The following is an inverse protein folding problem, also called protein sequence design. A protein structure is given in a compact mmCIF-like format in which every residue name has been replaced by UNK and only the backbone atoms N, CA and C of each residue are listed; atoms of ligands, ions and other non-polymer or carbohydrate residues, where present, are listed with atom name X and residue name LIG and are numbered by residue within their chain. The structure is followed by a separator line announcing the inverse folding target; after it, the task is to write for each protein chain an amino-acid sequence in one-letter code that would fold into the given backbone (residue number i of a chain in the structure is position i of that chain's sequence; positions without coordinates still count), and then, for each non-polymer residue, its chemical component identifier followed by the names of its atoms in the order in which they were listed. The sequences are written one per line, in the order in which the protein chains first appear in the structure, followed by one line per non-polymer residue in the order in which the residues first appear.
data_IF_411120591252
#
_entry.id   IF_411120591252
#
_cell.length_a   1.000
_cell.length_b   1.000
_cell.length_c   1.000
_cell.angle_alpha   90.00
_cell.angle_beta   90.00
_cell.angle_gamma   90.00
#
_symmetry.space_group_name_H-M   'P 1'
#
loop_
_entity.id
_entity.type
_entity.pdbx_description
1 polymer ?
#
# COMPACT_ATOMS: atom_id res chain seq x y z
N UNK A 1 -9.58 -66.81 -26.62
CA UNK A 1 -8.59 -67.53 -26.65
C UNK A 1 -7.53 -66.15 -27.26
N UNK A 2 -6.76 -65.23 -26.26
CA UNK A 2 -6.34 -64.23 -27.21
C UNK A 2 -4.68 -64.61 -26.31
N UNK A 3 -4.15 -64.51 -27.09
CA UNK A 3 -3.15 -64.72 -26.83
C UNK A 3 -1.67 -63.93 -25.74
N UNK A 4 -1.29 -64.32 -24.70
CA UNK A 4 -0.61 -62.99 -24.08
C UNK A 4 0.68 -63.01 -24.40
N UNK A 5 1.54 -62.01 -24.62
CA UNK A 5 2.97 -62.15 -25.41
C UNK A 5 3.78 -62.79 -24.27
N UNK A 6 4.50 -63.72 -24.29
CA UNK A 6 5.59 -64.21 -23.92
C UNK A 6 6.59 -63.39 -23.58
N UNK A 7 6.72 -62.93 -21.99
CA UNK A 7 7.71 -62.11 -21.35
C UNK A 7 9.24 -62.65 -21.49
N UNK A 8 9.49 -62.38 -22.17
CA UNK A 8 11.57 -62.13 -22.31
C UNK A 8 11.84 -62.33 -21.15
N UNK A 9 12.67 -63.55 -20.81
CA UNK A 9 13.35 -63.61 -19.34
C UNK A 9 14.57 -62.98 -19.79
N UNK A 10 14.53 -61.88 -19.18
CA UNK A 10 16.18 -60.93 -19.62
C UNK A 10 17.36 -61.79 -18.93
N UNK A 11 18.46 -62.25 -19.19
CA UNK A 11 19.47 -62.84 -18.88
C UNK A 11 20.06 -61.34 -17.38
N UNK A 12 20.42 -61.95 -16.40
CA UNK A 12 20.69 -61.58 -15.27
C UNK A 12 21.93 -60.58 -15.89
N UNK A 13 22.11 -59.13 -15.77
CA UNK A 13 23.24 -58.11 -15.82
C UNK A 13 24.30 -58.58 -14.56
N UNK A 14 25.29 -58.89 -15.61
CA UNK A 14 26.62 -58.89 -14.57
C UNK A 14 26.70 -57.56 -13.83
N UNK A 15 27.64 -58.09 -12.43
CA UNK A 15 27.73 -57.14 -11.48
C UNK A 15 28.06 -55.80 -11.71
N UNK A 16 29.67 -55.95 -12.76
CA UNK A 16 29.40 -54.32 -13.21
C UNK A 16 28.71 -54.07 -14.18
N UNK A 17 27.75 -54.42 -14.97
CA UNK A 17 26.68 -53.16 -15.38
C UNK A 17 25.73 -52.84 -14.32
N UNK A 18 25.51 -53.67 -13.24
CA UNK A 18 24.30 -53.24 -12.14
C UNK A 18 25.05 -52.31 -11.58
N UNK A 19 26.38 -52.15 -11.30
CA UNK A 19 27.18 -51.33 -10.93
C UNK A 19 27.19 -49.84 -11.40
N UNK A 20 27.30 -50.23 -12.87
CA UNK A 20 27.27 -49.01 -13.26
C UNK A 20 25.98 -48.48 -14.01
N UNK A 21 24.94 -49.47 -13.79
CA UNK A 21 23.33 -48.82 -13.63
C UNK A 21 22.84 -47.56 -12.39
N UNK A 22 23.53 -48.83 -11.58
CA UNK A 22 22.96 -47.83 -10.03
C UNK A 22 24.17 -46.55 -9.94
N UNK A 23 25.39 -46.64 -9.99
CA UNK A 23 25.84 -44.56 -10.51
C UNK A 23 25.29 -44.27 -11.29
N UNK A 24 25.02 -44.80 -12.62
CA UNK A 24 24.03 -43.69 -13.44
C UNK A 24 22.88 -43.13 -13.29
N UNK A 25 22.12 -44.10 -12.36
CA UNK A 25 20.92 -43.64 -11.67
C UNK A 25 20.91 -42.96 -10.55
N UNK A 26 22.35 -42.92 -9.47
CA UNK A 26 22.54 -42.04 -8.63
C UNK A 26 22.93 -40.57 -9.14
N UNK A 27 23.66 -40.61 -10.27
CA UNK A 27 23.88 -39.56 -11.29
C UNK A 27 22.66 -38.28 -11.83
N UNK A 28 21.50 -39.61 -12.08
CA UNK A 28 20.57 -38.68 -12.85
C UNK A 28 19.82 -38.28 -11.56
N UNK A 29 19.98 -38.65 -10.52
CA UNK A 29 19.10 -38.14 -9.28
C UNK A 29 20.00 -36.68 -8.94
N UNK A 30 21.13 -36.83 -8.80
CA UNK A 30 21.73 -35.67 -8.26
C UNK A 30 21.53 -34.50 -9.64
N UNK A 31 21.04 -35.11 -10.48
CA UNK A 31 21.40 -34.00 -11.78
C UNK A 31 19.97 -33.34 -11.71
N UNK A 32 18.98 -33.95 -11.60
CA UNK A 32 17.81 -33.59 -10.98
C UNK A 32 17.45 -32.33 -9.66
N UNK A 33 17.66 -32.91 -8.77
CA UNK A 33 17.94 -32.18 -7.42
C UNK A 33 18.52 -30.86 -7.90
N UNK A 34 19.77 -30.89 -8.67
CA UNK A 34 20.51 -29.32 -9.12
C UNK A 34 19.54 -29.00 -9.70
N UNK A 35 18.70 -29.39 -10.69
CA UNK A 35 18.25 -28.44 -11.98
C UNK A 35 16.91 -28.11 -10.93
N UNK A 36 15.89 -29.00 -10.14
CA UNK A 36 14.97 -28.43 -8.83
C UNK A 36 15.82 -27.01 -8.34
N UNK A 37 16.88 -27.49 -7.73
CA UNK A 37 17.33 -26.22 -7.12
C UNK A 37 17.74 -25.17 -7.47
N UNK A 38 18.10 -24.90 -8.64
CA UNK A 38 18.42 -23.88 -9.76
C UNK A 38 17.02 -23.51 -10.08
N UNK A 39 16.07 -24.21 -10.43
CA UNK A 39 14.65 -23.86 -10.81
C UNK A 39 13.95 -22.81 -9.79
N UNK A 40 13.72 -23.60 -8.85
CA UNK A 40 13.68 -22.32 -7.23
C UNK A 40 14.05 -21.15 -7.22
N UNK A 41 15.89 -21.58 -7.04
CA UNK A 41 16.55 -20.44 -7.04
C UNK A 41 16.09 -18.79 -8.10
N UNK A 42 16.24 -19.43 -9.22
CA UNK A 42 15.87 -18.91 -10.69
C UNK A 42 14.40 -17.53 -10.03
N UNK A 43 13.49 -18.27 -9.12
CA UNK A 43 12.51 -18.16 -8.90
C UNK A 43 12.31 -16.90 -7.86
N UNK A 44 13.18 -17.22 -6.85
CA UNK A 44 13.67 -16.48 -6.02
C UNK A 44 14.42 -14.88 -6.67
N UNK A 45 15.41 -15.74 -7.13
CA UNK A 45 15.87 -14.45 -7.89
C UNK A 45 15.40 -13.55 -8.74
N UNK A 46 13.86 -13.78 -9.22
CA UNK A 46 13.16 -12.89 -9.96
C UNK A 46 12.52 -12.22 -9.15
N UNK A 47 11.91 -12.94 -8.14
CA UNK A 47 11.39 -12.08 -6.68
C UNK A 47 11.88 -10.91 -6.14
N UNK A 48 13.14 -11.38 -5.75
CA UNK A 48 14.08 -10.44 -5.22
C UNK A 48 14.44 -9.35 -6.09
N UNK A 49 14.66 -9.37 -7.37
CA UNK A 49 14.86 -8.10 -8.12
C UNK A 49 13.69 -7.48 -7.91
N UNK A 50 12.47 -7.82 -8.26
CA UNK A 50 11.18 -7.07 -8.34
C UNK A 50 11.11 -6.18 -6.68
N UNK A 51 11.24 -7.08 -5.78
CA UNK A 51 11.64 -6.20 -4.48
C UNK A 51 12.70 -5.21 -4.38
N UNK A 52 13.75 -5.54 -4.68
CA UNK A 52 15.01 -4.30 -4.76
C UNK A 52 14.41 -3.31 -6.13
N UNK A 53 13.93 -3.47 -7.07
CA UNK A 53 13.19 -2.43 -7.79
C UNK A 53 12.34 -1.62 -7.45
N UNK A 54 11.02 -2.00 -6.53
CA UNK A 54 10.54 -1.55 -5.98
C UNK A 54 10.69 -0.89 -4.62
N UNK A 55 11.63 -1.10 -3.99
CA UNK A 55 12.35 -0.36 -3.07
C UNK A 55 13.62 0.99 -3.24
N UNK A 56 14.07 0.40 -4.68
CA UNK A 56 14.57 1.37 -5.08
C UNK A 56 14.14 2.57 -5.77
N UNK A 57 12.92 2.31 -6.38
CA UNK A 57 11.99 3.35 -6.79
C UNK A 57 11.40 4.00 -5.55
N UNK A 58 11.14 3.50 -4.68
CA UNK A 58 10.64 4.17 -3.18
C UNK A 58 11.54 5.08 -2.94
N UNK A 59 12.35 4.64 -2.45
CA UNK A 59 13.64 5.60 -2.39
C UNK A 59 14.43 6.69 -3.51
N UNK A 60 14.28 6.13 -4.84
CA UNK A 60 14.47 7.43 -6.08
C UNK A 60 13.21 8.62 -5.70
N UNK A 61 12.15 8.07 -5.48
CA UNK A 61 10.64 9.01 -5.41
C UNK A 61 11.39 9.74 -3.94
N UNK A 62 11.92 9.74 -2.71
CA UNK A 62 12.02 10.01 -1.60
C UNK A 62 13.48 10.82 -1.89
N UNK A 63 13.96 10.79 -2.71
CA UNK A 63 15.39 11.47 -2.74
C UNK A 63 14.83 12.66 -3.97
N UNK A 64 13.60 12.48 -4.49
CA UNK A 64 13.24 13.56 -5.46
C UNK A 64 12.55 14.23 -4.84
N UNK A 65 11.37 14.14 -3.40
CA UNK A 65 10.74 15.05 -2.35
C UNK A 65 11.69 16.01 -2.45
N UNK A 66 12.76 15.17 -1.56
CA UNK A 66 14.18 16.36 -0.69
C UNK A 66 14.60 17.13 -2.09
N UNK A 67 14.58 16.79 -2.70
CA UNK A 67 15.56 17.64 -4.29
C UNK A 67 13.92 18.99 -4.61
N UNK A 68 12.97 18.02 -4.37
CA UNK A 68 11.74 19.19 -4.54
C UNK A 68 11.51 20.13 -3.70
N UNK A 69 11.74 19.73 -2.23
CA UNK A 69 11.39 20.76 -0.93
C UNK A 69 12.14 21.87 -1.07
N UNK A 70 13.49 21.09 -1.38
CA UNK A 70 14.70 21.84 -1.33
C UNK A 70 15.25 23.24 -2.24
N UNK A 71 14.46 22.91 -3.37
CA UNK A 71 14.76 24.11 -4.43
C UNK A 71 13.55 24.76 -4.82
N UNK A 72 12.24 23.59 -4.87
CA UNK A 72 10.74 24.52 -4.58
C UNK A 72 10.69 25.33 -3.14
N UNK A 73 11.00 25.35 -2.47
CA UNK A 73 10.96 25.59 -0.58
C UNK A 73 12.21 26.86 -0.96
N UNK A 74 13.02 27.11 -1.78
CA UNK A 74 13.45 28.60 -1.75
C UNK A 74 12.80 29.10 -2.82
N UNK A 75 12.45 28.55 -4.18
CA UNK A 75 11.93 29.31 -5.15
C UNK A 75 10.22 29.64 -4.54
N UNK A 76 9.55 28.83 -3.50
CA UNK A 76 8.21 29.08 -2.84
C UNK A 76 8.47 30.70 -1.77
N UNK A 77 9.84 30.86 -1.58
CA UNK A 77 10.00 31.58 -0.47
C UNK A 77 10.37 33.22 -0.97
N UNK A 78 10.71 32.87 -2.32
CA UNK A 78 10.94 34.04 -3.09
C UNK A 78 9.21 34.79 -3.61
N UNK A 79 8.40 33.79 -3.80
CA UNK A 79 7.34 34.28 -4.32
C UNK A 79 5.94 34.20 -3.41
N UNK A 80 6.03 34.84 -2.13
CA UNK A 80 5.47 34.53 -1.11
C UNK A 80 3.64 34.58 -1.00
N UNK A 81 3.20 32.91 -1.25
CA UNK A 81 1.98 32.81 -0.56
C UNK A 81 1.20 32.34 -1.17
N UNK A 82 1.00 32.36 -2.98
CA UNK A 82 -0.36 31.93 -4.14
C UNK A 82 0.75 31.99 -5.44
N UNK A 83 1.65 31.34 -6.05
CA UNK A 83 1.84 31.50 -6.91
C UNK A 83 1.17 29.83 -7.23
N UNK A 84 1.58 29.89 -9.03
CA UNK A 84 0.91 28.27 -9.27
C UNK A 84 2.18 27.54 -9.25
N UNK A 85 3.47 28.01 -8.70
CA UNK A 85 4.82 27.09 -8.51
C UNK A 85 4.89 26.47 -7.13
N UNK A 86 4.12 27.19 -6.10
CA UNK A 86 3.74 26.72 -4.89
C UNK A 86 2.87 25.27 -4.48
N UNK A 87 1.84 25.39 -5.67
CA UNK A 87 1.14 24.31 -5.45
C UNK A 87 1.70 23.15 -6.13
N UNK A 88 2.26 23.71 -7.49
CA UNK A 88 3.08 22.31 -8.21
C UNK A 88 3.76 21.85 -7.61
N UNK A 89 4.92 22.35 -6.18
CA UNK A 89 5.61 21.95 -5.72
C UNK A 89 4.99 20.96 -4.52
N UNK A 90 4.00 21.49 -3.93
CA UNK A 90 3.34 21.00 -2.78
C UNK A 90 2.45 19.68 -3.44
N UNK A 91 1.86 19.48 -4.50
CA UNK A 91 1.32 18.62 -5.39
C UNK A 91 2.16 17.57 -5.81
N UNK A 92 3.46 18.22 -6.51
CA UNK A 92 4.46 17.09 -6.82
C UNK A 92 4.97 16.19 -5.92
N UNK A 93 5.27 17.09 -4.66
CA UNK A 93 5.89 16.43 -3.03
C UNK A 93 4.95 14.91 -2.71
N UNK A 94 3.81 15.54 -2.36
CA UNK A 94 2.36 14.47 -1.63
C UNK A 94 2.49 13.39 -3.51
N UNK A 95 2.67 13.51 -4.95
CA UNK A 95 2.25 12.50 -5.52
C UNK A 95 3.38 11.77 -5.49
N UNK A 96 4.75 12.31 -5.05
CA UNK A 96 5.81 11.46 -5.36
C UNK A 96 5.95 10.71 -4.00
N UNK A 97 5.39 11.13 -2.52
CA UNK A 97 5.53 10.63 -1.57
C UNK A 97 3.98 9.10 -1.58
N UNK A 98 3.31 9.37 -2.33
CA UNK A 98 2.36 8.17 -2.39
C UNK A 98 3.15 7.26 -3.51
N UNK A 99 3.69 7.63 -4.45
CA UNK A 99 4.42 6.98 -5.49
C UNK A 99 5.34 5.82 -4.42
N UNK A 100 6.20 6.80 -3.45
CA UNK A 100 7.11 5.58 -2.81
C UNK A 100 5.99 5.03 -1.63
N UNK A 101 5.29 5.17 -1.13
CA UNK A 101 4.48 4.58 -0.30
C UNK A 101 3.63 3.35 -0.79
N UNK A 102 3.29 3.17 -2.55
CA UNK A 102 2.50 2.45 -3.09
C UNK A 102 3.71 1.64 -3.61
N UNK A 103 4.79 1.46 -4.25
CA UNK A 103 6.21 0.95 -4.01
C UNK A 103 6.38 0.47 -3.11
N UNK A 104 6.40 0.66 -2.08
CA UNK A 104 6.95 -0.25 -0.40
C UNK A 104 5.09 -1.35 -0.45
N UNK A 105 4.58 -0.73 -0.04
CA UNK A 105 2.78 -1.19 -0.53
C UNK A 105 2.85 -2.94 -1.30
N UNK A 106 3.33 -2.45 -2.48
CA UNK A 106 3.41 -3.65 -3.65
C UNK A 106 4.84 -3.91 -3.29
N UNK A 107 5.61 -3.99 -2.83
CA UNK A 107 6.72 -4.51 -2.56
C UNK A 107 6.25 -5.42 -1.06
N UNK A 108 5.41 -5.10 -0.38
CA UNK A 108 4.71 -5.96 0.54
C UNK A 108 3.82 -6.95 0.32
N UNK A 109 3.27 -6.92 -1.20
CA UNK A 109 2.48 -7.60 -1.33
C UNK A 109 0.99 -7.20 -1.66
N UNK A 110 0.93 -6.32 -0.91
CA UNK A 110 -0.26 -5.19 -1.07
C UNK A 110 -1.01 -5.63 -2.63
N UNK A 111 -2.43 -6.24 -2.51
CA UNK A 111 -2.47 -6.63 -3.58
C UNK A 111 -2.96 -5.43 -4.59
N UNK A 112 -1.90 -5.90 -5.86
CA UNK A 112 -2.00 -4.15 -6.83
C UNK A 112 -3.46 -3.65 -7.64
N UNK A 113 -4.35 -4.60 -7.52
CA UNK A 113 -6.13 -4.55 -7.74
C UNK A 113 -6.41 -3.96 -6.61
N UNK A 114 -6.37 -3.70 -5.24
CA UNK A 114 -7.00 -2.95 -4.35
C UNK A 114 -6.31 -1.68 -3.95
N UNK A 115 -4.75 -1.62 -4.06
CA UNK A 115 -4.12 -0.32 -4.15
C UNK A 115 -4.66 0.52 -5.50
N UNK A 116 -5.25 0.02 -6.75
CA UNK A 116 -5.55 0.74 -7.83
C UNK A 116 -7.27 0.91 -7.42
N UNK A 117 -7.53 0.10 -6.74
CA UNK A 117 -9.33 0.40 -6.76
C UNK A 117 -9.45 1.87 -5.96
N UNK A 118 -8.42 1.49 -4.42
CA UNK A 118 -8.11 2.81 -3.43
C UNK A 118 -7.58 4.16 -4.48
N UNK A 119 -6.95 3.87 -5.37
CA UNK A 119 -6.93 5.03 -6.33
C UNK A 119 -7.60 5.82 -6.75
N UNK A 120 -8.84 4.74 -7.24
CA UNK A 120 -9.62 5.47 -8.61
C UNK A 120 -11.25 6.02 -7.55
N UNK A 121 -11.23 5.57 -6.04
CA UNK A 121 -11.68 6.00 -4.69
C UNK A 121 -11.13 7.11 -4.85
N UNK A 122 -9.62 7.54 -4.23
CA UNK A 122 -9.13 8.89 -4.47
C UNK A 122 -9.26 9.97 -5.31
N UNK A 123 -9.64 9.37 -6.24
CA UNK A 123 -9.41 10.09 -7.78
C UNK A 123 -10.76 10.60 -7.47
N UNK A 124 -11.59 9.60 -7.75
CA UNK A 124 -12.99 10.48 -7.63
C UNK A 124 -13.46 11.19 -6.52
N UNK A 125 -12.96 11.38 -5.37
CA UNK A 125 -13.40 11.97 -4.25
C UNK A 125 -12.09 13.32 -4.26
N UNK A 126 -11.22 13.55 -4.79
CA UNK A 126 -10.82 14.38 -4.98
C UNK A 126 -11.15 15.69 -6.20
N UNK A 127 -11.74 15.10 -7.41
CA UNK A 127 -12.44 15.47 -8.31
C UNK A 127 -13.64 16.13 -7.69
N UNK A 128 -14.63 15.27 -7.44
CA UNK A 128 -16.06 15.32 -6.56
C UNK A 128 -15.33 16.76 -5.85
N UNK A 129 -14.71 16.71 -4.42
CA UNK A 129 -13.73 18.35 -3.69
C UNK A 129 -13.65 19.15 -4.94
N UNK A 130 -12.87 19.07 -5.53
CA UNK A 130 -12.19 19.81 -6.75
C UNK A 130 -13.66 20.70 -7.45
N UNK A 131 -14.50 19.82 -7.89
CA UNK A 131 -15.67 20.41 -8.54
C UNK A 131 -16.46 21.46 -7.41
N UNK A 132 -16.58 20.63 -6.66
CA UNK A 132 -17.46 21.31 -5.69
C UNK A 132 -17.11 22.70 -4.77
N UNK A 133 -15.77 23.00 -4.65
CA UNK A 133 -15.17 24.17 -3.78
C UNK A 133 -14.82 24.95 -5.50
N UNK A 134 -14.44 24.29 -6.68
CA UNK A 134 -13.96 25.06 -7.59
C UNK A 134 -15.12 25.89 -8.57
N UNK A 135 -16.30 25.49 -8.14
CA UNK A 135 -17.39 26.16 -8.63
C UNK A 135 -18.10 26.82 -7.49
N UNK A 136 -17.56 26.84 -6.42
CA UNK A 136 -17.96 28.01 -5.05
C UNK A 136 -19.04 27.03 -4.86
N UNK A 137 -19.61 26.06 -4.38
CA UNK A 137 -20.92 25.37 -4.76
C UNK A 137 -20.87 25.89 -2.60
N UNK A 138 -19.94 25.19 -1.99
CA UNK A 138 -20.03 25.27 -0.88
C UNK A 138 -20.49 26.61 -0.27
N UNK A 139 -19.41 27.81 -0.83
CA UNK A 139 -19.71 29.01 -0.17
C UNK A 139 -21.16 29.66 -0.39
N UNK A 140 -21.64 29.63 -1.65
CA UNK A 140 -23.16 29.73 -1.96
C UNK A 140 -24.22 29.92 -1.25
N UNK A 141 -23.85 28.14 -0.80
CA UNK A 141 -24.61 26.98 -0.06
C UNK A 141 -24.93 28.21 1.58
N UNK A 142 -23.32 28.42 1.69
CA UNK A 142 -23.28 29.05 3.52
C UNK A 142 -23.68 30.39 3.58
N UNK A 143 -23.62 31.44 1.90
CA UNK A 143 -24.32 32.66 1.94
C UNK A 143 -25.75 32.51 2.22
N UNK A 144 -26.77 31.45 1.32
CA UNK A 144 -28.04 31.24 1.74
C UNK A 144 -28.71 30.60 3.01
N UNK A 145 -28.15 29.98 3.76
CA UNK A 145 -27.73 29.90 5.25
C UNK A 145 -27.70 30.94 5.60
N UNK A 146 -26.95 31.90 5.98
CA UNK A 146 -25.80 32.47 6.91
C UNK A 146 -27.16 33.77 6.34
N UNK A 147 -27.51 34.20 5.01
CA UNK A 147 -28.75 35.13 5.44
C UNK A 147 -30.02 35.17 5.87
N UNK A 148 -30.40 33.93 6.55
CA UNK A 148 -31.26 33.24 7.23
C UNK A 148 -31.05 33.18 8.30
N UNK A 149 -30.14 32.89 9.29
CA UNK A 149 -29.43 32.32 10.23
C UNK A 149 -29.00 33.63 11.12
N UNK A 150 -27.93 34.59 10.55
CA UNK A 150 -26.62 34.99 11.11
C UNK A 150 -27.51 36.96 10.18
N UNK A 151 -29.11 37.09 10.03
CA UNK A 151 -29.02 39.02 9.33
C UNK A 151 -28.31 39.91 9.50
N UNK A 152 -28.22 39.96 11.01
CA UNK A 152 -27.30 41.36 11.54
C UNK A 152 -26.16 40.86 11.39
N UNK A 153 -25.05 39.89 11.08
CA UNK A 153 -23.78 39.42 10.51
C UNK A 153 -23.22 40.65 9.34
N UNK A 154 -22.15 41.12 8.96
CA UNK A 154 -21.72 41.64 8.37
C UNK A 154 -21.50 40.30 6.85
N UNK A 155 -22.37 40.78 5.96
CA UNK A 155 -22.25 39.79 4.72
C UNK A 155 -21.13 39.40 4.02
N UNK A 156 -20.16 39.92 4.27
CA UNK A 156 -18.72 39.86 3.56
C UNK A 156 -17.53 38.27 4.62
N UNK A 157 -18.61 37.96 5.98
CA UNK A 157 -18.10 37.35 6.63
C UNK A 157 -19.12 36.04 7.10
N UNK A 158 -20.04 36.55 6.65
CA UNK A 158 -21.62 35.69 7.03
C UNK A 158 -21.04 34.25 6.66
N UNK A 159 -20.76 34.15 5.23
CA UNK A 159 -20.37 32.37 5.30
C UNK A 159 -19.82 31.72 5.86
N UNK A 160 -18.15 32.61 5.86
CA UNK A 160 -17.33 31.75 6.78
C UNK A 160 -17.95 31.37 8.16
N UNK A 161 -18.40 32.64 8.93
CA UNK A 161 -19.19 32.22 10.19
C UNK A 161 -20.03 31.50 10.40
N UNK A 162 -20.70 31.25 9.12
CA UNK A 162 -21.60 29.81 9.26
C UNK A 162 -21.28 28.87 8.55
N UNK A 163 -20.47 28.34 7.63
CA UNK A 163 -19.39 27.27 7.92
C UNK A 163 -18.36 27.09 9.03
N UNK A 164 -18.27 27.99 9.80
CA UNK A 164 -17.36 27.17 11.09
C UNK A 164 -18.38 27.27 11.58
N UNK A 165 -19.24 27.80 12.57
CA UNK A 165 -20.01 27.03 13.05
C UNK A 165 -20.86 25.68 12.67
N UNK A 166 -21.35 25.34 11.60
CA UNK A 166 -21.92 24.45 11.43
C UNK A 166 -20.69 23.19 11.37
N UNK A 167 -19.74 23.11 10.82
CA UNK A 167 -18.68 21.90 10.61
C UNK A 167 -18.17 22.03 11.97
N UNK A 168 -17.99 22.95 12.78
CA UNK A 168 -16.69 22.73 14.04
C UNK A 168 -18.09 22.11 14.78
N UNK A 169 -19.43 22.30 14.70
CA UNK A 169 -20.28 21.96 15.70
C UNK A 169 -20.67 20.04 14.65
N UNK A 170 -20.38 19.57 14.08
CA UNK A 170 -21.14 18.49 13.31
C UNK A 170 -19.81 17.69 13.68
N UNK A 171 -18.77 18.01 12.91
CA UNK A 171 -17.17 17.10 13.30
C UNK A 171 -16.87 17.39 14.88
N UNK A 172 -17.41 18.33 15.82
CA UNK A 172 -17.05 18.20 17.22
C UNK A 172 -18.41 17.18 18.16
N UNK A 173 -19.57 17.07 17.43
CA UNK A 173 -20.21 16.04 17.69
C UNK A 173 -19.57 14.74 17.61
N UNK A 174 -19.01 14.30 15.88
CA UNK A 174 -18.67 13.34 15.56
C UNK A 174 -17.54 12.88 16.05
N UNK A 175 -16.24 13.74 16.39
CA UNK A 175 -15.01 13.33 17.40
C UNK A 175 -15.34 13.15 18.67
N UNK A 176 -16.39 13.73 19.26
CA UNK A 176 -16.65 13.34 20.48
C UNK A 176 -17.24 11.65 20.57
N UNK A 177 -18.70 11.54 19.68
CA UNK A 177 -18.71 10.66 19.64
C UNK A 177 -17.73 9.07 19.36
N UNK A 178 -16.83 9.40 18.52
CA UNK A 178 -16.13 8.86 18.42
C UNK A 178 -15.04 7.99 19.03
N UNK A 179 -14.75 8.99 19.88
CA UNK A 179 -13.87 9.34 21.65
C UNK A 179 -14.63 8.28 22.29
N UNK A 180 -15.80 8.78 22.69
CA UNK A 180 -16.47 7.72 23.67
C UNK A 180 -16.38 6.55 24.24
N UNK A 181 -15.98 6.09 23.24
CA UNK A 181 -15.01 4.10 23.56
C UNK A 181 -14.15 3.81 24.32
N UNK A 182 -12.91 5.08 24.06
CA UNK A 182 -11.72 5.42 24.87
C UNK A 182 -11.89 6.10 26.42
N UNK A 183 -13.14 6.35 26.54
CA UNK A 183 -13.47 7.04 27.80
C UNK A 183 -13.31 8.47 27.78
N UNK A 184 -13.69 9.11 28.36
CA UNK A 184 -14.36 10.76 28.67
C UNK A 184 -13.01 11.54 28.52
N UNK A 185 -11.85 11.43 28.96
CA UNK A 185 -10.91 12.53 28.15
C UNK A 185 -10.69 11.80 26.72
N UNK A 186 -10.83 11.14 26.20
CA UNK A 186 -10.39 10.14 24.55
C UNK A 186 -11.88 10.95 24.22
N UNK A 187 -13.14 11.12 24.43
CA UNK A 187 -14.03 12.09 24.09
C UNK A 187 -14.70 13.47 24.13
N UNK A 188 -13.95 14.14 25.45
CA UNK A 188 -13.00 15.57 25.13
C UNK A 188 -12.08 16.22 23.87
N UNK A 189 -10.97 14.92 24.36
CA UNK A 189 -9.74 15.50 22.96
C UNK A 189 -11.15 15.15 21.94
N UNK A 190 -11.56 14.27 21.37
CA UNK A 190 -12.17 13.95 19.82
C UNK A 190 -13.20 15.51 19.88
N UNK A 191 -14.01 15.61 20.74
CA UNK A 191 -14.71 16.42 20.64
C UNK A 191 -14.03 18.30 20.13
N UNK A 192 -12.89 18.36 20.73
CA UNK A 192 -11.92 19.66 20.61
C UNK A 192 -11.11 19.48 18.78
N UNK A 193 -10.93 18.23 18.98
CA UNK A 193 -10.15 17.97 17.44
C UNK A 193 -10.49 18.38 16.76
N UNK A 194 -12.15 17.75 16.34
CA UNK A 194 -13.10 17.88 15.33
C UNK A 194 -13.64 18.84 15.66
N UNK A 195 -14.01 19.64 16.33
CA UNK A 195 -14.10 20.99 16.45
C UNK A 195 -13.30 22.41 15.59
N UNK A 196 -12.12 21.36 15.79
CA UNK A 196 -10.86 22.69 15.33
C UNK A 196 -10.78 22.33 13.98
N UNK A 197 -10.58 21.07 13.51
CA UNK A 197 -10.84 20.45 11.92
C UNK A 197 -12.34 21.20 11.46
N UNK A 198 -13.02 20.57 11.73
CA UNK A 198 -14.62 21.26 11.49
C UNK A 198 -14.65 23.18 11.15
N UNK A 199 -13.82 23.92 12.55
CA UNK A 199 -13.83 25.50 11.97
C UNK A 199 -12.88 25.54 10.59
N UNK A 200 -11.70 24.75 10.91
CA UNK A 200 -11.28 25.10 9.57
C UNK A 200 -11.42 24.62 8.17
N UNK A 201 -12.21 23.71 8.22
CA UNK A 201 -12.76 23.52 7.11
C UNK A 201 -14.15 24.22 6.86
N UNK A 202 -14.64 24.93 7.60
CA UNK A 202 -15.82 25.82 7.58
C UNK A 202 -15.12 27.38 7.00
N UNK A 203 -13.44 27.56 7.20
CA UNK A 203 -13.14 28.70 6.54
C UNK A 203 -12.86 28.39 4.94
N UNK A 204 -12.14 27.32 5.10
CA UNK A 204 -12.17 27.00 3.34
C UNK A 204 -12.90 27.43 2.79
N UNK A 205 -14.36 26.40 3.00
CA UNK A 205 -15.63 26.00 1.98
C UNK A 205 -16.36 27.28 2.54
N UNK A 206 -16.49 28.41 3.26
CA UNK A 206 -17.52 29.49 3.38
C UNK A 206 -16.35 30.45 2.97
N UNK A 207 -14.92 30.10 2.32
CA UNK A 207 -14.29 31.39 1.69
C UNK A 207 -14.55 31.21 -0.01
N UNK A 208 -14.53 32.34 -0.42
CA UNK A 208 -14.77 32.02 -2.38
C UNK A 208 -13.73 31.89 -2.66
N UNK A 209 -13.39 30.83 -2.94
CA UNK A 209 -11.46 30.59 -3.33
C UNK A 209 -11.78 30.44 -5.04
N UNK A 210 -10.36 31.40 -5.62
CA UNK A 210 -10.45 30.99 -7.16
C UNK A 210 -10.88 29.74 -7.49
N UNK A 211 -11.30 29.18 -8.42
CA UNK A 211 -11.11 27.93 -9.32
C UNK A 211 -9.97 26.64 -9.25
N UNK A 212 -8.99 27.71 -9.88
CA UNK A 212 -7.76 26.98 -9.59
C UNK A 212 -7.33 26.64 -8.39
N UNK A 213 -7.50 27.28 -6.95
CA UNK A 213 -7.08 26.98 -5.64
C UNK A 213 -8.14 25.66 -5.39
N UNK A 214 -9.16 25.63 -5.62
CA UNK A 214 -10.56 24.57 -5.73
C UNK A 214 -10.10 23.27 -5.82
N UNK A 215 -9.83 23.72 -7.65
CA UNK A 215 -9.22 22.33 -8.12
C UNK A 215 -7.68 21.87 -7.29
N UNK A 216 -6.69 22.62 -6.88
CA UNK A 216 -5.59 22.39 -6.40
C UNK A 216 -5.96 21.33 -5.11
N UNK A 217 -6.50 21.59 -4.36
CA UNK A 217 -7.60 21.28 -3.25
C UNK A 217 -7.83 19.98 -3.41
N UNK A 218 -8.83 19.71 -4.37
CA UNK A 218 -9.49 18.73 -5.02
C UNK A 218 -8.07 17.45 -5.19
N UNK A 219 -7.01 17.97 -5.69
CA UNK A 219 -6.07 16.92 -6.16
C UNK A 219 -4.98 16.63 -5.05
N UNK A 220 -5.17 17.88 -3.75
CA UNK A 220 -4.75 16.63 -2.78
C UNK A 220 -5.10 16.53 -1.77
N UNK A 221 -7.04 16.17 -1.79
CA UNK A 221 -7.55 15.65 -1.02
C UNK A 221 -7.37 13.95 -1.50
N UNK A 222 -7.32 14.29 -2.89
CA UNK A 222 -7.08 12.81 -3.82
C UNK A 222 -5.74 12.16 -3.28
N UNK A 223 -4.78 12.94 -3.37
CA UNK A 223 -3.49 12.53 -2.91
C UNK A 223 -3.44 11.94 -1.26
N UNK A 224 -3.96 12.82 -0.35
CA UNK A 224 -4.20 12.43 1.12
C UNK A 224 -5.05 11.37 1.19
N UNK A 225 -6.18 11.10 0.63
CA UNK A 225 -6.76 9.41 0.68
C UNK A 225 -6.40 8.83 -0.43
N UNK A 226 -5.58 8.10 -1.10
CA UNK A 226 -5.31 7.27 -1.66
C UNK A 226 -4.60 6.14 -0.64
N UNK A 227 -3.34 7.11 0.25
CA UNK A 227 -2.63 6.10 0.85
C UNK A 227 -2.74 5.60 2.04
N UNK A 228 -3.96 6.58 2.73
CA UNK A 228 -4.74 6.53 4.09
C UNK A 228 -5.77 4.98 3.39
N UNK A 229 -6.82 5.11 2.44
CA UNK A 229 -7.77 4.17 2.09
C UNK A 229 -6.39 3.46 1.93
N UNK A 230 -5.41 2.75 1.05
CA UNK A 230 -4.54 1.41 1.35
C UNK A 230 -3.80 1.24 2.30
N UNK A 231 -3.32 1.95 2.87
CA UNK A 231 -3.26 1.70 4.13
C UNK A 231 -3.97 1.24 5.16
N UNK A 232 -4.89 1.67 5.40
CA UNK A 232 -5.91 1.20 5.97
C UNK A 232 -6.05 -0.20 6.02
N UNK A 233 -6.60 -0.48 4.33
CA UNK A 233 -6.59 -1.85 4.61
C UNK A 233 -5.73 -3.23 4.41
N UNK A 234 -4.29 -2.44 4.72
CA UNK A 234 -3.25 -3.47 4.77
C UNK A 234 -3.20 -3.66 6.64
N UNK A 235 -4.01 -2.49 7.27
CA UNK A 235 -3.48 -2.24 8.21
C UNK A 235 -4.73 -3.28 9.26
N UNK A 236 -5.83 -3.55 8.50
CA UNK A 236 -7.30 -4.11 8.69
C UNK A 236 -6.51 -5.99 8.33
N UNK A 237 -6.10 -6.67 7.74
CA UNK A 237 -5.78 -7.52 7.11
C UNK A 237 -4.10 -8.38 7.86
N UNK A 238 -3.45 -7.47 7.98
CA UNK A 238 -2.42 -7.36 8.46
C UNK A 238 -1.16 -7.50 7.20
N UNK A 239 -0.14 -8.01 7.52
CA UNK A 239 1.01 -8.26 6.97
C UNK A 239 1.25 -9.69 7.08
N UNK A 240 0.99 -10.80 5.55
CA UNK A 240 1.50 -12.19 6.03
C UNK A 240 3.18 -12.12 5.95
N UNK A 241 3.60 -12.37 6.94
CA UNK A 241 4.95 -12.43 7.24
C UNK A 241 5.58 -13.47 6.94
N UNK A 242 4.49 -14.56 6.93
CA UNK A 242 4.60 -15.94 6.69
C UNK A 242 4.59 -16.60 5.05
N UNK A 243 4.17 -15.66 4.55
CA UNK A 243 3.58 -15.13 2.61
C UNK A 243 4.84 -14.84 1.91
N UNK A 244 5.27 -13.71 2.93
CA UNK A 244 6.99 -13.25 2.73
C UNK A 244 7.91 -14.51 2.44
N UNK A 245 8.07 -14.59 3.53
CA UNK A 245 9.09 -15.52 4.30
C UNK A 245 9.20 -16.68 3.22
N UNK A 246 8.40 -17.09 3.30
CA UNK A 246 7.77 -18.49 2.46
C UNK A 246 8.36 -18.26 1.19
N UNK A 247 8.38 -17.13 -0.13
CA UNK A 247 9.21 -16.50 -0.95
C UNK A 247 10.34 -16.76 -1.16
N UNK A 248 10.91 -16.65 -0.08
CA UNK A 248 12.25 -16.71 -0.25
C UNK A 248 13.17 -18.22 0.46
N UNK A 249 12.26 -18.68 1.10
CA UNK A 249 12.79 -20.25 1.44
C UNK A 249 12.09 -21.23 0.69
N UNK A 250 13.27 -21.85 -0.14
CA UNK A 250 12.95 -23.14 -1.10
C UNK A 250 12.54 -23.84 -0.55
N UNK A 251 10.88 -24.31 -0.51
CA UNK A 251 10.19 -25.30 -0.01
C UNK A 251 10.44 -26.46 -0.63
N UNK A 252 10.05 -27.02 -1.65
CA UNK A 252 10.84 -28.41 -2.04
C UNK A 252 11.69 -28.88 -2.14
N UNK A 253 13.18 -27.92 -1.68
CA UNK A 253 14.14 -28.17 -2.06
C UNK A 253 14.50 -29.07 0.00
N UNK A 254 13.86 -28.44 0.68
CA UNK A 254 13.62 -28.76 2.25
C UNK A 254 12.50 -29.66 2.01
N UNK A 255 11.61 -30.46 2.04
CA UNK A 255 10.96 -31.18 1.92
C UNK A 255 11.67 -32.52 1.43
N UNK A 256 11.83 -32.64 0.24
CA UNK A 256 12.69 -33.40 -0.52
C UNK A 256 13.91 -33.88 0.40
N UNK A 257 14.64 -33.11 1.13
CA UNK A 257 15.88 -33.36 1.37
C UNK A 257 15.52 -33.81 3.00
N UNK A 258 14.16 -33.55 3.78
CA UNK A 258 13.16 -34.51 4.88
C UNK A 258 13.23 -35.83 4.49
N UNK A 259 12.35 -36.18 3.35
CA UNK A 259 12.02 -37.42 2.81
C UNK A 259 13.39 -37.81 2.72
N UNK A 260 14.02 -37.29 2.13
CA UNK A 260 15.70 -38.43 2.04
C UNK A 260 16.31 -38.82 3.11
N UNK A 261 16.08 -37.95 3.95
CA UNK A 261 16.52 -38.25 5.53
C UNK A 261 16.01 -39.30 6.07
N UNK A 262 14.13 -39.22 6.37
CA UNK A 262 13.77 -40.21 6.55
C UNK A 262 13.99 -41.21 6.36
N UNK A 263 14.25 -41.05 4.77
CA UNK A 263 14.27 -42.89 3.92
C UNK A 263 15.45 -43.40 4.39
N UNK A 264 16.52 -42.72 4.88
CA UNK A 264 17.77 -42.95 4.85
C UNK A 264 17.73 -43.66 6.49
N UNK A 265 17.36 -42.67 7.52
CA UNK A 265 17.06 -43.25 9.16
C UNK A 265 16.14 -44.07 8.63
N UNK A 266 15.27 -44.81 8.04
CA UNK A 266 14.56 -46.07 7.96
C UNK A 266 15.33 -47.12 7.25
N UNK A 267 16.16 -47.32 6.75
CA UNK A 267 17.30 -47.86 6.00
C UNK A 267 18.59 -47.88 6.51
N UNK A 268 19.03 -46.91 7.73
CA UNK A 268 20.11 -47.32 8.45
C UNK A 268 19.48 -47.04 9.85
N UNK A 269 18.79 -47.93 10.63
CA UNK A 269 18.57 -47.34 11.95
C UNK A 269 20.44 -47.32 12.56
N UNK A 270 19.93 -45.94 13.24
CA UNK A 270 21.51 -45.57 13.80
C UNK A 270 21.69 -46.92 14.88
N UNK A 271 22.45 -47.12 14.96
CA UNK A 271 23.31 -48.21 16.18
C UNK A 271 22.92 -47.26 17.73
N UNK A 272 22.22 -47.68 18.18
CA UNK A 272 21.65 -47.48 20.04
C UNK A 272 23.39 -46.64 20.99
N UNK A 273 22.87 -45.35 20.79
CA UNK A 273 24.12 -44.41 20.68
C UNK A 273 24.61 -45.47 22.52
N UNK A 274 25.76 -45.50 22.78
CA UNK A 274 26.13 -46.37 24.06
C UNK A 274 26.50 -45.14 24.73
#
# INVERSE_FOLDING_TARGET
MQDEPNATRAEPLGLRAQLGATIEAVKRLVRAHVDLARAELADIVDEVKRMVALFGAAIGALVLVALLLLIGGLLFLGEWLFGSIGWGVLLGTFLLLDVAAVAVLLALEAGGGRIGGAFLVALVLGVVVGLVLGFDLTHRGWEELGEQVLPTADPGWRPVLMGVAALATILGIFGFVAGVRGGIGAAFGGLVAGALLGAVLGVVTGSSLPPTVGAALGVLVGLIAWPLIAGRDLARKGIDGEAIKGRFMPRQTMELTKETIEWVRARMPLAPKS
#
